data_IF_937039042498
#
_entry.id   IF_937039042498
#
_cell.length_a   1.000
_cell.length_b   1.000
_cell.length_c   1.000
_cell.angle_alpha   90.00
_cell.angle_beta   90.00
_cell.angle_gamma   90.00
#
_symmetry.space_group_name_H-M   'P 1'
#
loop_
_entity.id
_entity.type
_entity.pdbx_description
1 polymer ?
#
# COMPACT_ATOMS: atom_id res chain seq x y z
N UNK A 1 -12.99 6.00 -18.83
CA UNK A 1 -13.12 6.80 -17.69
C UNK A 1 -11.92 8.20 -17.90
N UNK A 2 -12.17 9.00 -17.27
CA UNK A 2 -11.35 10.24 -17.24
C UNK A 2 -10.88 10.43 -15.31
N UNK A 3 -9.38 10.09 -15.10
CA UNK A 3 -8.77 9.65 -14.17
C UNK A 3 -8.07 10.90 -13.77
N UNK A 4 -8.41 11.19 -12.37
CA UNK A 4 -8.64 12.32 -11.43
C UNK A 4 -7.19 12.33 -10.65
N UNK A 5 -6.57 12.92 -11.63
CA UNK A 5 -5.25 13.13 -11.06
C UNK A 5 -5.03 14.40 -10.12
N UNK A 6 -4.48 13.90 -8.45
CA UNK A 6 -4.76 14.74 -7.03
C UNK A 6 -3.79 15.21 -6.74
N UNK A 7 -2.76 14.91 -7.45
CA UNK A 7 -1.35 15.22 -6.61
C UNK A 7 -0.02 15.39 -7.84
N UNK A 8 1.25 15.65 -7.95
CA UNK A 8 2.35 15.52 -8.00
C UNK A 8 3.35 14.78 -7.22
N UNK A 9 4.09 13.94 -7.52
CA UNK A 9 5.05 13.19 -6.71
C UNK A 9 6.25 13.73 -7.24
N UNK A 10 7.17 14.40 -6.37
CA UNK A 10 8.41 15.04 -7.06
C UNK A 10 9.82 14.53 -6.41
N UNK A 11 9.50 13.80 -5.25
CA UNK A 11 10.49 12.56 -4.16
C UNK A 11 9.98 11.27 -3.85
N UNK A 12 10.95 10.61 -3.60
CA UNK A 12 10.25 9.19 -3.35
C UNK A 12 10.36 9.25 -1.54
N UNK A 13 10.50 10.75 -0.98
CA UNK A 13 10.31 10.89 0.46
C UNK A 13 9.04 10.10 0.97
N UNK A 14 8.97 9.40 1.70
CA UNK A 14 7.77 8.64 2.13
C UNK A 14 6.87 9.26 2.69
N UNK A 15 7.06 10.68 2.59
CA UNK A 15 5.60 11.64 3.30
C UNK A 15 4.96 12.30 2.19
N UNK A 16 5.89 12.38 0.62
CA UNK A 16 5.25 12.86 -0.69
C UNK A 16 4.25 11.64 -1.17
N UNK A 17 5.46 10.76 -1.28
CA UNK A 17 5.08 9.34 -2.06
C UNK A 17 3.72 8.43 -0.80
N UNK A 18 3.44 8.48 -0.27
CA UNK A 18 2.70 8.00 1.06
C UNK A 18 1.81 8.81 1.82
N UNK A 19 2.10 9.75 1.94
CA UNK A 19 1.39 10.61 3.23
C UNK A 19 -0.30 10.91 3.31
N UNK A 20 -0.90 10.43 2.18
CA UNK A 20 -1.87 10.31 1.66
C UNK A 20 -2.80 9.16 2.49
N UNK A 21 -2.02 8.14 2.85
CA UNK A 21 -2.63 6.89 3.93
C UNK A 21 -2.89 7.33 4.89
N UNK A 22 -3.80 7.65 5.85
CA UNK A 22 -4.39 7.81 6.61
C UNK A 22 -3.89 6.57 8.29
N UNK A 23 -2.19 6.11 8.57
CA UNK A 23 -2.11 4.87 9.08
C UNK A 23 -2.35 5.14 10.97
N UNK A 24 -2.73 6.30 11.14
CA UNK A 24 -2.69 6.30 12.89
C UNK A 24 -3.65 5.17 13.32
N UNK A 25 -3.05 5.00 14.12
CA UNK A 25 -3.46 3.60 15.07
C UNK A 25 -4.30 2.32 14.39
N UNK A 26 -3.68 2.46 13.12
CA UNK A 26 -4.12 0.78 12.17
C UNK A 26 -3.25 0.49 12.27
N UNK A 27 -3.79 -0.99 11.59
CA UNK A 27 -2.83 -2.03 10.77
C UNK A 27 -2.57 -2.11 9.62
N UNK A 28 -1.08 -1.80 9.28
CA UNK A 28 -0.26 -1.34 8.08
C UNK A 28 0.25 -3.13 7.58
N UNK A 29 -0.14 -3.14 6.02
CA UNK A 29 0.85 -4.50 5.47
C UNK A 29 1.29 -3.39 4.39
N UNK A 30 2.55 -3.42 4.25
CA UNK A 30 3.55 -3.12 3.35
C UNK A 30 4.02 -3.96 2.38
N UNK A 31 3.79 -4.13 1.05
CA UNK A 31 4.38 -4.92 0.10
C UNK A 31 5.39 -4.40 -0.98
N UNK A 32 6.49 -4.46 -0.66
CA UNK A 32 7.62 -4.04 -1.05
C UNK A 32 8.40 -2.88 -0.33
N UNK A 33 8.40 -3.33 0.76
CA UNK A 33 8.53 -2.11 1.92
C UNK A 33 10.73 -1.64 2.27
N UNK A 34 11.38 -2.50 0.78
CA UNK A 34 12.70 -1.92 1.13
C UNK A 34 13.21 -1.12 1.77
N UNK A 35 14.91 -0.71 1.84
CA UNK A 35 15.27 0.54 2.36
C UNK A 35 15.93 1.57 0.97
N UNK A 36 15.31 2.26 0.67
CA UNK A 36 16.34 3.23 -0.13
C UNK A 36 17.37 3.87 0.98
N UNK A 37 18.26 4.06 0.98
CA UNK A 37 19.73 4.66 1.32
C UNK A 37 19.72 6.07 1.77
N UNK A 38 18.91 6.99 0.57
CA UNK A 38 18.26 8.53 0.73
C UNK A 38 17.62 9.08 2.02
N UNK A 39 16.38 7.66 1.88
CA UNK A 39 15.44 8.66 2.62
C UNK A 39 14.85 7.31 3.22
N UNK A 40 14.09 7.87 4.40
CA UNK A 40 13.42 7.39 5.69
C UNK A 40 12.68 6.06 5.14
N UNK A 41 12.68 4.35 5.71
CA UNK A 41 11.85 3.60 5.17
C UNK A 41 10.90 3.48 5.46
N UNK A 42 9.88 3.14 4.26
CA UNK A 42 8.44 3.55 4.53
C UNK A 42 7.54 2.72 5.88
N UNK A 43 8.38 1.97 5.94
CA UNK A 43 7.87 1.27 7.42
C UNK A 43 8.02 2.17 8.66
N UNK A 44 9.34 2.71 8.47
CA UNK A 44 9.97 3.99 9.97
C UNK A 44 8.73 4.95 9.56
N UNK A 45 8.44 5.35 8.73
CA UNK A 45 7.66 6.60 8.59
C UNK A 45 6.18 6.37 9.21
N UNK A 46 5.48 5.21 9.24
CA UNK A 46 4.21 4.81 9.22
C UNK A 46 4.23 4.79 10.45
N UNK A 47 5.27 4.04 11.28
CA UNK A 47 5.10 3.89 12.62
C UNK A 47 5.42 5.23 13.47
N UNK A 48 6.85 6.07 13.25
CA UNK A 48 7.09 6.67 13.91
C UNK A 48 6.68 8.33 13.74
N UNK A 49 6.35 8.83 12.58
CA UNK A 49 5.58 9.55 11.73
C UNK A 49 4.36 9.81 11.89
N UNK A 50 3.54 8.35 10.97
CA UNK A 50 2.48 8.59 11.16
C UNK A 50 1.49 7.69 12.35
N UNK A 51 2.04 7.05 13.64
CA UNK A 51 2.15 6.63 14.59
C UNK A 51 0.58 5.70 13.85
N UNK A 52 1.33 4.41 13.69
CA UNK A 52 0.63 3.33 12.94
C UNK A 52 0.64 2.22 14.19
N UNK A 53 -0.41 1.46 14.41
CA UNK A 53 -0.45 0.36 15.52
C UNK A 53 0.67 -0.50 15.25
N UNK A 54 0.48 -0.98 13.79
CA UNK A 54 1.70 -2.17 13.67
C UNK A 54 1.86 -1.50 11.94
N UNK A 55 2.90 -2.14 11.68
CA UNK A 55 3.29 -2.62 10.19
C UNK A 55 4.04 -3.75 10.00
N UNK A 56 3.52 -4.77 9.46
CA UNK A 56 4.04 -5.32 8.99
C UNK A 56 4.67 -5.08 7.20
N UNK A 57 5.87 -5.12 7.44
CA UNK A 57 6.70 -4.96 6.03
C UNK A 57 6.98 -6.43 5.59
N UNK A 58 7.20 -6.75 4.01
CA UNK A 58 7.37 -7.52 3.09
C UNK A 58 8.00 -6.99 2.35
N UNK A 59 9.46 -7.37 2.02
CA UNK A 59 10.42 -7.43 0.62
C UNK A 59 11.54 -8.62 0.72
N UNK A 60 11.47 -9.02 -0.81
CA UNK A 60 12.26 -9.74 -1.12
C UNK A 60 13.87 -9.41 -0.92
N UNK A 61 14.47 -8.31 -0.81
CA UNK A 61 15.67 -7.93 -0.56
C UNK A 61 16.35 -8.22 1.15
N UNK A 62 17.14 -9.55 0.57
CA UNK A 62 17.79 -9.39 1.65
C UNK A 62 18.54 -8.83 2.35
N UNK A 63 18.99 -7.60 2.23
CA UNK A 63 19.62 -6.63 2.58
C UNK A 63 18.83 -5.62 3.12
N UNK A 64 17.50 -5.17 2.66
CA UNK A 64 16.45 -4.49 3.62
C UNK A 64 16.26 -5.72 4.60
N UNK A 65 15.90 -6.40 4.78
CA UNK A 65 15.73 -7.43 5.76
C UNK A 65 16.66 -7.34 6.95
N UNK A 66 17.53 -7.97 6.91
CA UNK A 66 18.60 -8.06 7.50
C UNK A 66 18.84 -6.44 8.05
N UNK A 67 19.16 -5.19 7.78
CA UNK A 67 19.14 -3.93 7.98
C UNK A 67 17.94 -3.55 9.04
N UNK A 68 16.50 -4.19 8.44
CA UNK A 68 15.98 -3.93 9.61
C UNK A 68 15.77 -4.96 10.88
N UNK A 69 15.83 -5.84 10.84
CA UNK A 69 16.26 -6.73 11.93
C UNK A 69 17.31 -6.60 12.56
N UNK A 70 18.23 -5.48 12.29
CA UNK A 70 19.48 -4.79 12.93
C UNK A 70 19.37 -4.05 13.69
N UNK A 71 18.75 -2.85 12.91
CA UNK A 71 18.33 -1.33 13.18
C UNK A 71 16.99 -1.26 13.58
N UNK A 72 16.11 -1.84 13.36
CA UNK A 72 14.82 -1.71 13.68
C UNK A 72 14.06 -2.77 14.49
N UNK A 73 14.35 -2.78 15.73
CA UNK A 73 13.66 -3.67 16.83
C UNK A 73 12.48 -3.27 17.12
N UNK A 74 11.37 -2.61 16.72
CA UNK A 74 10.47 -2.08 17.33
C UNK A 74 9.32 -2.70 17.04
N UNK A 75 8.94 -3.21 18.41
CA UNK A 75 7.48 -4.04 19.14
C UNK A 75 6.26 -4.08 17.88
N UNK A 76 6.20 -2.82 17.36
CA UNK A 76 5.15 -3.10 16.34
C UNK A 76 5.38 -3.04 14.59
N UNK A 77 6.85 -3.34 14.73
CA UNK A 77 7.57 -3.73 13.38
C UNK A 77 7.50 -5.02 13.25
N UNK A 78 7.03 -5.73 12.22
CA UNK A 78 7.04 -7.33 11.49
C UNK A 78 8.16 -6.85 9.78
N UNK A 79 8.84 -7.46 10.16
CA UNK A 79 10.03 -7.66 8.91
C UNK A 79 9.46 -9.06 8.56
N UNK A 80 9.57 -9.12 6.85
CA UNK A 80 9.35 -10.57 6.54
C UNK A 80 9.87 -10.46 5.17
N UNK A 81 11.04 -11.23 4.80
CA UNK A 81 11.27 -11.56 3.86
C UNK A 81 10.88 -12.36 2.57
N UNK A 82 10.49 -11.94 1.82
CA UNK A 82 9.64 -13.01 0.68
C UNK A 82 9.39 -12.19 -0.45
N UNK A 83 9.03 -12.87 -1.51
CA UNK A 83 8.31 -12.39 -2.61
C UNK A 83 7.12 -12.12 -2.85
N UNK A 84 6.67 -11.01 -3.67
CA UNK A 84 5.06 -11.17 -3.69
C UNK A 84 4.74 -11.04 -4.78
N UNK A 85 4.81 -12.51 -5.50
CA UNK A 85 5.18 -12.48 -7.04
C UNK A 85 3.88 -13.47 -7.82
N UNK A 86 2.80 -13.46 -6.62
CA UNK A 86 1.57 -14.25 -7.33
C UNK A 86 0.50 -13.74 -6.56
N UNK A 87 -0.69 -14.54 -6.91
CA UNK A 87 -1.84 -13.87 -5.96
C UNK A 87 -1.83 -14.30 -4.70
N UNK A 88 -1.14 -15.75 -4.54
CA UNK A 88 -1.08 -16.80 -2.68
C UNK A 88 -0.74 -15.34 -1.92
N UNK A 89 0.28 -15.04 -1.91
CA UNK A 89 1.00 -14.06 -1.99
C UNK A 89 0.22 -13.07 -0.69
N UNK A 90 -0.41 -12.21 -1.77
CA UNK A 90 -1.58 -11.22 -1.50
C UNK A 90 -2.44 -11.43 -0.68
N UNK A 91 -3.08 -13.31 -1.00
CA UNK A 91 -4.53 -13.39 -0.03
C UNK A 91 -3.31 -13.85 1.22
N UNK A 92 -2.22 -14.70 1.42
CA UNK A 92 -1.36 -14.65 2.56
C UNK A 92 -1.32 -13.47 3.45
N UNK A 93 -1.07 -12.70 3.05
CA UNK A 93 -0.68 -11.12 3.67
C UNK A 93 -1.87 -10.93 4.21
N UNK A 94 -2.98 -10.29 3.64
CA UNK A 94 -4.21 -10.14 3.52
C UNK A 94 -4.92 -10.67 4.30
N UNK A 95 -5.15 -11.57 4.19
CA UNK A 95 -6.20 -12.74 4.81
C UNK A 95 -5.52 -13.19 6.50
N UNK A 96 -4.17 -13.54 7.01
CA UNK A 96 -3.59 -13.54 7.78
C UNK A 96 -3.73 -11.82 8.60
N UNK A 97 -3.18 -11.27 8.14
CA UNK A 97 -3.13 -9.95 8.68
C UNK A 97 -4.44 -9.02 9.07
N UNK A 98 -5.37 -9.12 8.01
CA UNK A 98 -6.57 -8.36 7.76
C UNK A 98 -5.93 -6.74 8.31
N UNK A 99 -4.93 -6.07 7.22
CA UNK A 99 -5.21 -4.79 7.65
C UNK A 99 -6.03 -3.41 7.03
N UNK A 100 -6.15 -2.58 7.75
CA UNK A 100 -6.72 -1.68 7.58
C UNK A 100 -6.19 -0.81 6.28
N UNK A 101 -4.98 -0.83 6.42
CA UNK A 101 -4.07 0.19 5.39
C UNK A 101 -3.21 -0.68 4.67
N UNK A 102 -3.55 -1.20 3.25
CA UNK A 102 -1.96 -1.60 2.59
C UNK A 102 -1.50 -0.44 1.49
N UNK A 103 -0.11 -0.75 1.40
CA UNK A 103 0.87 -0.05 0.54
C UNK A 103 1.48 -1.55 0.32
N UNK A 104 1.36 -1.01 -1.88
CA UNK A 104 1.77 -2.19 -2.69
C UNK A 104 2.85 -1.86 -3.52
N UNK A 105 3.73 -2.20 -3.83
CA UNK A 105 5.07 -1.25 -4.44
C UNK A 105 6.06 -2.69 -4.64
N UNK A 106 5.48 -3.57 -6.13
CA UNK A 106 6.20 -4.98 -5.98
C UNK A 106 6.69 -4.82 -7.48
N UNK A 107 7.14 -3.21 -7.97
CA UNK A 107 7.65 -3.58 -8.62
C UNK A 107 7.12 -4.96 -10.32
N UNK A 108 5.90 -4.55 -10.39
CA UNK A 108 4.69 -5.07 -11.94
C UNK A 108 3.86 -6.37 -10.95
N UNK A 109 3.96 -6.20 -9.95
CA UNK A 109 3.51 -8.04 -9.50
C UNK A 109 1.96 -6.81 -9.01
N UNK A 110 1.92 -5.67 -9.22
CA UNK A 110 0.38 -5.65 -8.99
C UNK A 110 -0.67 -5.84 -10.18
N UNK A 111 -0.33 -6.44 -10.95
CA UNK A 111 -1.25 -7.08 -11.82
C UNK A 111 -1.68 -8.19 -11.25
N UNK A 112 -1.71 -8.79 -10.21
CA UNK A 112 -1.67 -10.12 -9.75
C UNK A 112 -3.33 -9.71 -8.87
N UNK A 113 -3.27 -8.63 -8.29
CA UNK A 113 -4.66 -7.87 -7.45
C UNK A 113 -6.14 -7.99 -8.41
N UNK A 114 -5.81 -8.48 -10.03
CA UNK A 114 -6.86 -8.36 -10.70
C UNK A 114 -8.08 -9.68 -10.33
N UNK A 115 -6.79 -10.48 -9.67
CA UNK A 115 -7.50 -12.32 -9.43
C UNK A 115 -7.82 -12.30 -7.85
N UNK A 116 -7.05 -11.32 -7.42
CA UNK A 116 -7.50 -11.44 -5.80
C UNK A 116 -9.31 -11.69 -5.46
N UNK A 117 -9.72 -12.40 -4.39
CA UNK A 117 -11.02 -12.04 -4.09
C UNK A 117 -11.26 -10.96 -3.15
N UNK A 118 -12.38 -9.93 -3.68
CA UNK A 118 -12.83 -8.78 -2.91
C UNK A 118 -13.01 -9.03 -1.59
N UNK A 119 -12.78 -9.92 -1.04
CA UNK A 119 -13.00 -10.43 0.53
C UNK A 119 -11.95 -10.28 0.89
N UNK A 120 -10.22 -10.31 0.77
CA UNK A 120 -9.64 -10.19 1.27
C UNK A 120 -9.38 -8.90 1.50
N UNK A 121 -9.98 -8.24 0.81
CA UNK A 121 -9.62 -6.33 0.49
C UNK A 121 -11.04 -5.77 2.21
N UNK A 122 -12.46 -6.90 2.00
CA UNK A 122 -13.17 -6.30 3.13
C UNK A 122 -13.13 -5.49 4.14
N UNK A 123 -11.73 -6.07 4.97
CA UNK A 123 -11.59 -5.26 6.19
C UNK A 123 -10.20 -3.64 5.81
N UNK A 124 -9.97 -3.85 4.29
CA UNK A 124 -9.06 -2.38 3.90
C UNK A 124 -9.72 -1.60 4.09
N UNK A 125 -9.42 -0.34 4.64
CA UNK A 125 -9.95 0.84 4.30
C UNK A 125 -9.59 2.08 3.36
N UNK A 126 -7.77 1.52 3.03
CA UNK A 126 -7.24 2.27 2.13
C UNK A 126 -6.21 1.81 1.98
N UNK A 127 -5.97 1.77 -0.17
CA UNK A 127 -4.47 1.25 -0.29
C UNK A 127 -3.78 2.73 -1.03
N UNK A 128 -2.69 2.36 -1.18
CA UNK A 128 -1.83 3.23 -2.00
C UNK A 128 -1.14 1.90 -2.72
N UNK A 129 -0.79 2.23 -3.95
CA UNK A 129 -0.04 1.43 -5.06
C UNK A 129 0.42 1.90 -5.84
N UNK A 130 2.16 1.68 -5.92
CA UNK A 130 2.61 2.09 -7.08
C UNK A 130 2.39 1.29 -8.41
N UNK A 131 2.45 1.46 -8.86
CA UNK A 131 2.07 1.15 -10.61
C UNK A 131 3.17 0.82 -11.91
N UNK A 132 3.56 0.29 -12.45
CA UNK A 132 5.07 -0.01 -13.04
C UNK A 132 4.50 0.58 -14.43
N UNK A 133 3.44 -0.01 -15.00
CA UNK A 133 2.46 0.29 -16.22
C UNK A 133 1.12 0.57 -16.46
N UNK A 134 0.83 0.43 -17.74
CA UNK A 134 -0.66 0.59 -17.94
C UNK A 134 -1.45 -0.64 -17.51
N UNK A 135 -0.96 -2.26 -17.98
CA UNK A 135 -1.49 -2.94 -17.42
C UNK A 135 -1.78 -3.51 -15.87
N UNK A 136 -0.67 -3.19 -15.12
CA UNK A 136 -0.70 -2.92 -13.71
C UNK A 136 -2.12 -1.90 -13.15
N UNK A 137 -1.99 -0.93 -13.60
CA UNK A 137 -2.86 0.17 -13.68
C UNK A 137 -4.34 -0.12 -13.74
N UNK A 138 -4.91 -1.13 -14.75
CA UNK A 138 -6.07 -1.34 -15.08
C UNK A 138 -6.34 -2.35 -14.18
N UNK A 139 -5.53 -3.27 -13.80
CA UNK A 139 -5.79 -4.60 -12.94
C UNK A 139 -6.24 -4.20 -11.83
N UNK A 140 -5.32 -2.83 -11.01
CA UNK A 140 -5.68 -2.22 -9.56
C UNK A 140 -6.80 -1.67 -9.84
N UNK A 141 -7.25 -0.21 -11.09
CA UNK A 141 -8.31 -0.07 -11.32
C UNK A 141 -9.34 -0.99 -11.11
N UNK A 142 -9.33 -1.98 -12.09
CA UNK A 142 -10.16 -2.70 -12.23
C UNK A 142 -11.56 -3.99 -10.53
N UNK A 143 -9.90 -4.13 -9.91
CA UNK A 143 -10.14 -4.89 -8.53
C UNK A 143 -10.72 -3.95 -7.42
N UNK A 144 -10.16 -2.68 -7.47
CA UNK A 144 -10.28 -1.89 -6.50
C UNK A 144 -12.23 -1.60 -6.66
N UNK A 145 -12.20 -0.44 -7.74
CA UNK A 145 -13.25 -0.26 -8.40
C UNK A 145 -14.88 -1.43 -7.98
N UNK A 146 -14.25 -2.71 -8.23
CA UNK A 146 -14.87 -4.06 -8.09
C UNK A 146 -15.23 -4.29 -6.27
N UNK A 147 -14.30 -4.36 -5.48
CA UNK A 147 -14.53 -4.08 -4.01
C UNK A 147 -14.87 -2.60 -3.17
N UNK A 148 -15.47 -1.73 -4.01
CA UNK A 148 -16.10 -0.75 -3.82
C UNK A 148 -15.31 0.86 -2.94
N UNK A 149 -13.78 0.85 -3.62
CA UNK A 149 -12.58 1.77 -3.48
C UNK A 149 -13.27 2.88 -4.24
N UNK A 150 -12.90 4.26 -3.70
CA UNK A 150 -12.82 5.43 -4.84
C UNK A 150 -11.29 5.58 -4.68
N UNK A 151 -11.31 5.90 -6.13
CA UNK A 151 -9.84 6.12 -6.73
C UNK A 151 -9.12 7.81 -6.91
N UNK A 152 -8.32 7.59 -6.18
CA UNK A 152 -7.39 9.22 -6.58
C UNK A 152 -5.59 9.19 -7.09
N UNK A 153 -5.45 9.62 -8.12
CA UNK A 153 -4.48 9.34 -8.49
C UNK A 153 -3.16 10.40 -8.28
N UNK A 154 -1.95 9.85 -8.37
CA UNK A 154 -0.49 10.57 -8.02
C UNK A 154 0.21 10.41 -9.07
N UNK A 155 0.73 11.57 -9.74
CA UNK A 155 1.71 11.36 -10.97
C UNK A 155 3.10 11.34 -10.58
N UNK A 156 4.18 10.87 -11.31
CA UNK A 156 5.40 11.41 -10.88
C UNK A 156 5.90 12.69 -12.15
N UNK A 157 6.48 13.17 -11.66
CA UNK A 157 6.68 14.70 -11.86
C UNK A 157 7.11 14.82 -13.53
N UNK A 158 7.70 13.54 -13.71
CA UNK A 158 8.90 13.49 -15.13
C UNK A 158 7.94 12.50 -16.11
N UNK A 159 6.87 12.12 -15.29
CA UNK A 159 6.19 10.45 -16.01
C UNK A 159 4.48 10.85 -16.29
N UNK A 160 3.89 10.36 -17.56
CA UNK A 160 3.05 10.40 -17.47
C UNK A 160 2.35 9.72 -16.68
N UNK A 161 0.54 9.62 -16.22
CA UNK A 161 0.01 8.63 -15.27
C UNK A 161 -0.62 7.53 -15.90
N UNK A 162 -0.30 8.04 -16.87
CA UNK A 162 -0.90 6.05 -17.98
C UNK A 162 0.70 5.06 -18.20
N UNK A 163 2.14 5.78 -17.89
CA UNK A 163 3.17 5.05 -17.59
C UNK A 163 3.34 3.92 -16.08
N UNK A 164 3.57 5.15 -15.13
CA UNK A 164 4.12 4.91 -13.86
C UNK A 164 3.08 6.25 -12.79
N UNK A 165 2.83 5.57 -11.70
CA UNK A 165 2.15 7.08 -10.53
C UNK A 165 1.52 5.80 -9.39
N UNK A 166 0.99 6.35 -8.78
CA UNK A 166 0.28 5.85 -7.50
C UNK A 166 -1.16 6.00 -7.56
N UNK A 167 -1.58 5.36 -7.23
CA UNK A 167 -3.06 4.56 -7.18
C UNK A 167 -3.21 4.56 -5.83
N UNK A 168 -4.20 5.55 -5.44
CA UNK A 168 -4.88 5.45 -3.96
C UNK A 168 -6.35 4.94 -4.04
N UNK A 169 -7.01 4.13 -3.62
CA UNK A 169 -8.08 3.54 -3.19
C UNK A 169 -8.54 3.91 -1.95
N UNK A 170 -9.69 4.69 -1.77
CA UNK A 170 -10.45 4.51 -0.35
C UNK A 170 -11.90 4.10 0.08
N UNK A 171 -11.97 3.47 0.90
CA UNK A 171 -13.43 2.99 0.92
C UNK A 171 -14.19 4.46 1.72
N UNK A 172 -15.56 5.18 1.20
CA UNK A 172 -16.21 6.49 1.90
C UNK A 172 -16.25 5.63 3.12
N UNK A 173 -16.22 6.48 4.19
CA UNK A 173 -16.86 6.51 5.71
C UNK A 173 -18.41 6.29 5.24
N UNK A 174 -18.45 4.97 6.21
CA UNK A 174 -20.05 4.49 6.35
C UNK A 174 -20.68 4.82 7.66
N UNK A 175 -21.64 5.66 7.47
CA UNK A 175 -22.21 6.59 8.94
C UNK A 175 -22.48 4.73 9.36
N UNK A 176 -21.82 5.17 11.11
CA UNK A 176 -22.33 4.07 11.91
C UNK A 176 -24.07 4.21 12.11
N UNK A 177 -25.34 3.77 11.16
CA UNK A 177 -26.35 4.20 11.37
C UNK A 177 -26.52 3.66 13.36
N UNK A 178 -27.01 4.46 14.12
CA UNK A 178 -27.18 4.45 15.15
C UNK A 178 -28.49 4.21 15.44
N UNK A 179 -28.69 2.22 15.32
CA UNK A 179 -29.89 2.39 15.76
C UNK A 179 -30.73 2.71 16.95
N UNK A 180 -31.80 3.44 16.36
CA UNK A 180 -32.70 4.40 17.58
C UNK A 180 -32.75 2.99 18.42
N UNK A 181 -32.50 2.30 19.85
CA UNK A 181 -33.27 1.89 20.90
C UNK A 181 -34.37 2.33 21.27
#
# INVERSE_FOLDING_TARGET
MERKVVGTITTEHPQEHWGFLKVQGKTVVDLGCGINSEFTPTPWYFLQEQKAKKVIGVDSDKNSYDWFKQNYNVKNFIPIMDMVDRIEKFELYLGYYKPEIVKIDVEGSEIFLNALDSLYLSNVEQIGIEYHNLSCLISCEHKLTEAGFKLEYFKFEHLDVDYQGVLHGYKPFKPVELKKL
#
